data_IF_160897293017
#
_entry.id   IF_160897293017
#
_cell.length_a   1.000
_cell.length_b   1.000
_cell.length_c   1.000
_cell.angle_alpha   90.00
_cell.angle_beta   90.00
_cell.angle_gamma   90.00
#
_symmetry.space_group_name_H-M   'P 1'
#
loop_
_entity.id
_entity.type
_entity.pdbx_description
1 polymer ?
#
# COMPACT_ATOMS: atom_id res chain seq x y z
N UNK A 1 0.28 3.41 13.64
CA UNK A 1 -0.40 2.58 12.66
C UNK A 1 -0.49 1.31 12.75
N UNK A 2 0.70 0.65 12.75
CA UNK A 2 0.37 -0.95 12.92
C UNK A 2 -0.31 -1.27 13.59
N UNK A 3 -0.33 -1.13 15.03
CA UNK A 3 -1.15 -1.77 15.95
C UNK A 3 -2.51 -1.29 16.16
N UNK A 4 -2.93 -0.34 15.23
CA UNK A 4 -4.08 0.41 15.40
C UNK A 4 -4.80 -0.63 14.17
N UNK A 5 -4.23 -0.81 12.69
CA UNK A 5 -4.45 -2.15 11.70
C UNK A 5 -4.57 -3.69 12.35
N UNK A 6 -3.72 -3.62 13.53
CA UNK A 6 -4.06 -5.19 13.77
C UNK A 6 -4.58 -5.46 15.17
N UNK A 7 -5.47 -3.83 15.11
CA UNK A 7 -6.44 -4.29 16.27
C UNK A 7 -7.75 -4.70 15.30
N UNK A 8 -7.78 -3.70 14.05
CA UNK A 8 -9.30 -3.43 13.39
C UNK A 8 -9.30 -4.62 12.42
N UNK A 9 -8.17 -5.30 12.00
CA UNK A 9 -8.35 -6.45 11.81
C UNK A 9 -8.54 -7.80 12.15
N UNK A 10 -8.03 -7.93 13.35
CA UNK A 10 -8.55 -8.58 14.72
C UNK A 10 -9.90 -8.64 15.18
N UNK A 11 -10.47 -7.72 15.10
CA UNK A 11 -12.05 -7.29 15.21
C UNK A 11 -12.69 -7.80 14.06
N UNK A 12 -12.63 -8.33 12.67
CA UNK A 12 -13.35 -8.64 12.16
C UNK A 12 -12.37 -9.99 11.17
N UNK A 13 -11.63 -10.89 12.23
CA UNK A 13 -11.46 -11.93 11.71
C UNK A 13 -10.04 -12.50 12.12
N UNK A 14 -9.58 -12.75 10.88
CA UNK A 14 -7.48 -13.07 10.81
C UNK A 14 -7.52 -12.36 9.89
N UNK A 15 -6.04 -12.23 9.64
CA UNK A 15 -5.15 -12.30 8.39
C UNK A 15 -5.29 -12.80 7.44
N UNK A 16 -5.49 -12.64 6.23
CA UNK A 16 -5.37 -13.50 5.12
C UNK A 16 -4.00 -14.13 4.99
N UNK A 17 -3.95 -14.73 3.66
CA UNK A 17 -2.66 -15.59 3.45
C UNK A 17 -1.43 -14.65 2.78
N UNK A 18 -0.16 -14.42 3.06
CA UNK A 18 0.43 -13.84 2.62
C UNK A 18 0.44 -13.37 0.79
N UNK A 19 0.38 -14.51 0.37
CA UNK A 19 0.03 -14.26 -0.92
C UNK A 19 -0.95 -13.69 -1.32
N UNK A 20 -2.12 -13.93 -0.81
CA UNK A 20 -3.66 -12.92 -0.91
C UNK A 20 -3.32 -11.72 -0.28
N UNK A 21 -2.41 -11.17 0.42
CA UNK A 21 -2.15 -9.64 0.72
C UNK A 21 -1.25 -9.41 -0.37
N UNK A 22 0.05 -10.51 -1.07
CA UNK A 22 0.71 -9.78 -1.91
C UNK A 22 -0.39 -9.51 -3.19
N UNK A 23 -1.18 -10.22 -3.43
CA UNK A 23 -1.84 -10.30 -4.74
C UNK A 23 -2.88 -9.00 -4.92
N UNK A 24 -3.25 -8.52 -3.55
CA UNK A 24 -4.08 -7.70 -3.54
C UNK A 24 -2.86 -6.02 -3.45
N UNK A 25 -1.97 -6.43 -2.82
CA UNK A 25 -1.40 -5.17 -2.90
C UNK A 25 -0.46 -5.10 -4.22
N UNK A 26 -0.40 -5.77 -4.95
CA UNK A 26 -0.33 -5.60 -6.46
C UNK A 26 -1.80 -5.17 -7.38
N UNK A 27 -3.12 -5.45 -6.66
CA UNK A 27 -3.60 -4.54 -7.48
C UNK A 27 -3.82 -3.17 -7.00
N UNK A 28 -3.55 -2.89 -6.05
CA UNK A 28 -4.33 -1.80 -5.17
C UNK A 28 -3.00 -0.66 -5.40
N UNK A 29 -1.67 -1.26 -6.06
CA UNK A 29 -0.40 -0.26 -6.80
C UNK A 29 -0.68 -0.21 -8.67
N UNK A 30 -1.19 -1.61 -8.93
CA UNK A 30 -2.10 -0.84 -10.17
C UNK A 30 -3.23 0.30 -10.48
N UNK A 31 -3.92 0.20 -9.33
CA UNK A 31 -4.89 1.13 -9.03
C UNK A 31 -4.34 2.61 -8.99
N UNK A 32 -3.30 2.65 -8.03
CA UNK A 32 -2.51 3.90 -8.31
C UNK A 32 -1.83 4.38 -9.10
N UNK A 33 -1.38 3.26 -9.70
CA UNK A 33 -0.67 3.32 -11.25
C UNK A 33 -1.48 4.54 -12.50
N UNK A 34 -2.50 3.96 -12.60
CA UNK A 34 -3.95 4.49 -13.35
C UNK A 34 -4.23 5.86 -12.66
N UNK A 35 -4.32 6.17 -11.71
CA UNK A 35 -4.76 7.51 -11.15
C UNK A 35 -3.85 8.38 -11.60
N UNK A 36 -2.18 7.90 -10.86
CA UNK A 36 -0.83 8.46 -11.99
C UNK A 36 -1.04 9.44 -13.19
N UNK A 37 -1.52 8.10 -13.99
CA UNK A 37 -1.05 8.30 -15.38
C UNK A 37 -1.99 8.91 -15.94
N UNK A 38 -3.30 9.00 -15.39
CA UNK A 38 -4.58 10.01 -15.61
C UNK A 38 -4.16 11.45 -14.96
N UNK A 39 -3.39 11.73 -13.91
CA UNK A 39 -3.06 12.74 -13.45
C UNK A 39 -1.93 13.38 -14.45
N UNK A 40 -0.70 12.52 -14.55
CA UNK A 40 0.65 13.04 -15.15
C UNK A 40 0.76 12.25 -15.72
N UNK A 41 0.44 11.28 -16.98
CA UNK A 41 1.21 10.94 -17.86
C UNK A 41 0.16 10.87 -18.73
N UNK A 42 0.50 9.95 -20.14
CA UNK A 42 -0.06 10.20 -21.56
C UNK A 42 -1.11 10.14 -22.17
N UNK A 43 -1.89 9.56 -20.65
CA UNK A 43 -3.33 8.82 -20.79
C UNK A 43 -4.72 9.57 -20.04
N UNK A 44 -5.02 10.52 -20.55
CA UNK A 44 -5.47 11.39 -19.33
C UNK A 44 -7.21 10.42 -19.47
N UNK A 45 -7.84 11.53 -18.25
CA UNK A 45 -9.11 10.51 -17.84
C UNK A 45 -10.25 10.58 -18.79
N UNK A 46 -11.35 9.60 -19.40
CA UNK A 46 -11.92 9.79 -20.02
C UNK A 46 -13.34 10.30 -19.26
N UNK A 47 -14.63 10.09 -19.82
CA UNK A 47 -16.16 10.02 -19.14
C UNK A 47 -16.26 8.96 -18.63
N UNK A 48 -15.40 7.59 -19.68
CA UNK A 48 -15.89 6.12 -19.07
C UNK A 48 -15.46 5.83 -18.36
N UNK A 49 -13.96 6.40 -17.24
CA UNK A 49 -13.17 5.91 -16.63
C UNK A 49 -13.87 5.83 -15.30
N UNK A 50 -13.98 4.76 -14.36
CA UNK A 50 -14.32 5.36 -12.92
C UNK A 50 -14.21 6.62 -12.04
N UNK A 51 -14.47 7.49 -11.71
CA UNK A 51 -14.21 8.46 -10.21
C UNK A 51 -12.83 7.66 -9.32
N UNK A 52 -11.77 8.18 -9.43
CA UNK A 52 -10.54 7.63 -8.28
C UNK A 52 -9.96 8.64 -7.63
N UNK A 53 -9.20 8.85 -6.92
CA UNK A 53 -8.27 9.62 -6.00
C UNK A 53 -7.04 9.02 -5.48
N UNK A 54 -5.51 9.52 -6.34
CA UNK A 54 -4.64 9.30 -5.81
C UNK A 54 -4.54 9.27 -3.85
N UNK A 55 -5.33 10.17 -3.49
CA UNK A 55 -4.90 9.57 -1.75
C UNK A 55 -5.86 8.60 -1.60
N UNK A 56 -7.10 7.86 -2.04
CA UNK A 56 -7.58 6.92 -1.73
C UNK A 56 -6.40 5.24 -1.80
N UNK A 57 -5.84 5.41 -3.72
CA UNK A 57 -5.09 4.62 -3.73
C UNK A 57 -3.57 4.61 -3.02
N UNK A 58 -3.30 5.74 -2.57
CA UNK A 58 -2.12 5.72 -1.73
C UNK A 58 -2.21 5.13 -0.55
N UNK A 59 -3.71 5.20 0.06
CA UNK A 59 -3.90 4.62 1.56
C UNK A 59 -4.07 3.15 1.25
N UNK A 60 -4.94 2.61 0.11
CA UNK A 60 -5.02 1.40 -0.10
C UNK A 60 -3.61 0.63 -0.29
N UNK A 61 -2.72 1.22 -0.79
CA UNK A 61 -1.59 0.43 -0.76
C UNK A 61 -0.37 0.58 0.25
N UNK A 62 -0.67 1.50 1.30
CA UNK A 62 -0.63 2.04 2.88
C UNK A 62 -0.89 0.87 3.58
N UNK A 63 -2.16 0.69 3.52
CA UNK A 63 -3.12 0.15 4.20
C UNK A 63 -2.74 -1.57 4.28
N UNK A 64 -2.60 -2.49 2.88
CA UNK A 64 -2.06 -3.65 2.48
C UNK A 64 -0.56 -4.03 3.26
N UNK A 65 0.31 -3.07 2.95
CA UNK A 65 1.70 -3.04 3.38
C UNK A 65 2.10 -3.22 5.00
N UNK A 66 0.78 -2.34 5.73
CA UNK A 66 0.87 -2.27 6.93
C UNK A 66 0.09 -3.89 7.41
N UNK A 67 -0.74 -4.79 7.07
CA UNK A 67 -1.63 -5.41 7.22
C UNK A 67 -0.25 -7.09 7.09
N UNK A 68 0.19 -7.04 5.78
CA UNK A 68 1.15 -7.69 5.40
C UNK A 68 2.59 -7.94 6.49
N UNK A 69 2.96 -6.77 6.71
CA UNK A 69 3.85 -6.41 7.89
C UNK A 69 3.32 -7.18 9.14
N UNK A 70 2.46 -6.68 9.48
CA UNK A 70 1.47 -7.44 10.74
C UNK A 70 1.76 -8.52 10.56
N UNK A 71 1.39 -9.22 9.87
CA UNK A 71 0.73 -10.81 9.46
C UNK A 71 2.44 -11.69 9.60
N UNK A 72 3.58 -11.07 8.84
CA UNK A 72 4.69 -11.48 8.89
C UNK A 72 5.56 -11.22 10.27
N UNK A 73 5.09 -10.47 10.97
CA UNK A 73 6.03 -9.70 12.10
C UNK A 73 6.87 -9.24 11.95
N UNK A 74 7.12 -8.06 10.88
CA UNK A 74 7.96 -6.78 10.83
C UNK A 74 6.90 -5.66 11.31
N UNK A 75 8.63 -4.92 11.99
CA UNK A 75 8.44 -3.81 12.36
C UNK A 75 8.88 -2.68 11.01
N UNK A 76 7.79 -2.40 10.66
CA UNK A 76 8.15 -0.99 9.81
C UNK A 76 8.71 -0.19 10.24
N UNK A 77 8.72 0.35 11.39
CA UNK A 77 10.25 1.45 11.59
C UNK A 77 11.10 1.73 11.90
N UNK A 78 11.61 0.03 12.12
CA UNK A 78 12.61 -0.53 11.74
C UNK A 78 13.03 -0.97 10.71
N UNK A 79 12.33 -1.25 9.45
CA UNK A 79 12.54 -1.36 8.34
C UNK A 79 12.37 -0.18 7.44
N UNK A 80 11.77 0.97 7.30
CA UNK A 80 12.09 1.72 7.27
C UNK A 80 13.76 3.15 7.13
N UNK A 81 13.48 2.69 8.34
CA UNK A 81 15.30 3.27 9.04
C UNK A 81 16.13 2.66 8.50
N UNK A 82 16.28 1.26 8.30
CA UNK A 82 16.91 0.18 7.78
C UNK A 82 17.15 1.15 5.73
N UNK A 83 16.20 1.08 5.22
CA UNK A 83 15.99 1.70 4.36
C UNK A 83 16.37 3.17 4.20
N UNK A 84 16.27 3.87 4.72
CA UNK A 84 16.88 5.08 4.76
C UNK A 84 18.30 5.25 4.69
N UNK A 85 18.85 4.85 5.59
CA UNK A 85 20.27 4.66 6.08
C UNK A 85 21.14 4.17 4.98
N UNK A 86 20.47 3.10 3.84
CA UNK A 86 21.21 2.64 2.64
C UNK A 86 21.08 4.09 1.62
N UNK A 87 20.03 4.53 1.62
CA UNK A 87 19.96 5.75 0.69
C UNK A 87 20.83 7.09 0.92
N UNK A 88 21.15 7.38 2.35
CA UNK A 88 22.02 8.04 3.21
C UNK A 88 23.69 7.78 2.54
N UNK A 89 23.98 6.52 2.85
CA UNK A 89 25.37 5.95 2.26
C UNK A 89 25.33 5.86 1.01
N UNK A 90 24.19 5.97 -0.37
CA UNK A 90 24.24 5.94 -1.71
C UNK A 90 24.65 7.32 -1.88
N UNK A 91 24.26 8.40 -0.88
CA UNK A 91 24.85 9.95 -1.78
C UNK A 91 26.00 10.27 -1.18
#
# INVERSE_FOLDING_TARGET
>A
MQALLDAWIKQRGRYWSPLSQYARLAEEVGELGRELNFRFGDKPRTQKDAAGSLTDELGDVLFIVVLLANDLGIDLATALSNTLRKYERRA
#
